data_IF_650673869968
#
_entry.id   IF_650673869968
#
_cell.length_a   1.000
_cell.length_b   1.000
_cell.length_c   1.000
_cell.angle_alpha   90.00
_cell.angle_beta   90.00
_cell.angle_gamma   90.00
#
_symmetry.space_group_name_H-M   'P 1'
#
loop_
_entity.id
_entity.type
_entity.pdbx_description
1 polymer ?
#
# COMPACT_ATOMS: atom_id res chain seq x y z
N UNK A 1 16.73 23.42 14.02
CA UNK A 1 16.77 23.79 12.76
C UNK A 1 16.82 25.31 12.48
N UNK A 2 16.65 25.93 13.59
CA UNK A 2 17.43 27.38 12.68
C UNK A 2 18.35 27.48 13.12
N UNK A 3 19.48 26.57 13.87
CA UNK A 3 21.00 26.74 13.99
C UNK A 3 21.80 26.27 12.76
N UNK A 4 20.71 25.35 11.80
CA UNK A 4 21.65 25.27 10.83
C UNK A 4 20.76 25.02 9.54
N UNK A 5 19.90 26.58 9.55
CA UNK A 5 19.34 26.99 8.61
C UNK A 5 18.55 26.16 7.21
N UNK A 6 17.76 25.57 8.23
CA UNK A 6 17.19 24.00 7.68
C UNK A 6 16.13 24.95 7.78
N UNK A 7 15.08 24.94 6.74
CA UNK A 7 13.74 25.18 6.58
C UNK A 7 12.88 24.15 5.72
N UNK A 8 11.68 23.39 6.68
CA UNK A 8 10.98 22.74 6.60
C UNK A 8 10.02 22.81 4.85
N UNK A 9 10.28 21.53 4.20
CA UNK A 9 8.79 22.42 2.70
C UNK A 9 7.79 22.55 3.58
N UNK A 10 7.25 23.29 3.43
CA UNK A 10 5.36 23.24 3.91
C UNK A 10 4.77 23.29 2.50
N UNK A 11 4.64 21.43 3.00
CA UNK A 11 3.12 20.76 2.22
C UNK A 11 2.05 22.18 2.11
N UNK A 12 1.59 22.82 0.80
CA UNK A 12 0.06 23.30 1.35
C UNK A 12 -0.81 22.19 1.14
N UNK A 13 -1.32 22.33 2.51
CA UNK A 13 -2.48 21.21 2.48
C UNK A 13 -3.57 20.92 1.68
N UNK A 14 -3.74 20.31 1.03
CA UNK A 14 -5.28 19.53 0.16
C UNK A 14 -6.22 20.11 1.36
N UNK A 15 -7.01 20.68 1.25
CA UNK A 15 -8.32 21.07 1.79
C UNK A 15 -9.08 19.64 1.49
N UNK A 16 -9.21 18.75 2.19
CA UNK A 16 -10.00 17.81 1.91
C UNK A 16 -11.69 18.24 2.02
N UNK A 17 -12.07 18.71 1.33
CA UNK A 17 -13.72 18.97 0.71
C UNK A 17 -14.19 17.91 0.96
N UNK A 18 -14.80 16.93 2.29
CA UNK A 18 -15.63 15.97 2.71
C UNK A 18 -16.87 16.48 1.71
N UNK A 19 -17.40 16.18 0.83
CA UNK A 19 -18.15 16.14 0.25
C UNK A 19 -19.34 14.70 0.99
N UNK A 20 -20.13 15.24 1.53
CA UNK A 20 -21.30 14.16 2.21
C UNK A 20 -21.43 13.07 0.86
N UNK A 21 -21.22 11.50 1.46
CA UNK A 21 -21.33 10.67 0.88
C UNK A 21 -22.49 10.14 1.06
N UNK A 22 -23.64 11.08 1.50
CA UNK A 22 -25.11 11.12 1.25
C UNK A 22 -25.62 11.17 0.34
N UNK A 23 -26.40 10.14 -0.37
CA UNK A 23 -27.16 10.41 -1.52
C UNK A 23 -26.33 9.59 -2.98
N UNK A 24 -25.05 8.99 -3.25
CA UNK A 24 -24.81 8.53 -3.89
C UNK A 24 -24.58 7.22 -3.75
N UNK A 25 -25.01 6.74 -5.27
CA UNK A 25 -25.65 4.68 -4.87
C UNK A 25 -24.35 4.05 -4.17
N UNK A 26 -24.78 3.09 -3.37
CA UNK A 26 -23.64 1.96 -3.21
C UNK A 26 -23.10 1.47 -4.20
N UNK A 27 -21.81 0.97 -4.08
CA UNK A 27 -21.43 -0.20 -5.00
C UNK A 27 -21.90 -1.38 -4.43
N UNK A 28 -21.48 -2.28 -6.13
CA UNK A 28 -22.25 -3.88 -5.77
C UNK A 28 -21.21 -4.29 -4.56
N UNK A 29 -19.85 -4.03 -4.85
CA UNK A 29 -18.80 -4.31 -3.83
C UNK A 29 -18.18 -3.60 -2.43
N UNK A 30 -18.75 -3.82 -1.54
CA UNK A 30 -18.47 -3.43 -0.38
C UNK A 30 -17.16 -2.78 0.36
N UNK A 31 -16.83 -1.62 0.77
CA UNK A 31 -15.86 -0.80 0.79
C UNK A 31 -15.48 -0.99 2.20
N UNK A 32 -14.66 -2.26 2.38
CA UNK A 32 -14.24 -3.28 3.38
C UNK A 32 -13.09 -2.31 4.64
N UNK A 33 -12.62 -1.30 3.76
CA UNK A 33 -12.14 -0.04 4.92
C UNK A 33 -12.80 0.77 5.97
N UNK A 34 -14.26 0.86 5.79
CA UNK A 34 -15.10 1.29 6.42
C UNK A 34 -15.80 0.34 7.69
N UNK A 35 -15.69 -1.35 7.75
CA UNK A 35 -16.03 -2.43 8.62
C UNK A 35 -15.05 -2.74 9.31
N UNK A 36 -14.07 -2.78 8.16
CA UNK A 36 -12.57 -4.09 9.15
C UNK A 36 -11.63 -3.44 9.52
N UNK A 37 -11.38 -2.79 10.74
CA UNK A 37 -9.94 -1.97 10.95
C UNK A 37 -9.20 -3.54 11.17
N UNK A 38 -7.91 -3.61 10.28
CA UNK A 38 -6.98 -4.56 10.45
C UNK A 38 -6.05 -4.29 11.81
N UNK A 39 -6.29 -5.52 12.60
CA UNK A 39 -5.32 -5.81 13.31
C UNK A 39 -3.97 -6.69 13.33
N UNK A 40 -3.71 -6.98 12.32
CA UNK A 40 -2.41 -7.52 12.15
C UNK A 40 -2.39 -7.50 10.12
N UNK A 41 -1.00 -7.61 10.16
CA UNK A 41 -0.54 -7.76 8.77
C UNK A 41 -1.11 -8.67 8.01
N UNK A 42 -1.26 -8.31 6.39
CA UNK A 42 -1.99 -9.82 5.22
C UNK A 42 -3.55 -9.66 5.53
N UNK A 43 -4.35 -8.87 6.26
CA UNK A 43 -5.29 -8.87 6.59
C UNK A 43 -6.23 -8.33 5.18
N UNK A 44 -5.82 -7.04 5.26
CA UNK A 44 -6.13 -5.97 4.23
C UNK A 44 -4.86 -5.39 3.18
N UNK A 45 -4.90 -5.71 1.89
CA UNK A 45 -3.70 -4.64 0.81
C UNK A 45 -4.58 -3.67 0.32
N UNK A 46 -4.03 -2.63 0.22
CA UNK A 46 -4.50 -1.39 -0.70
C UNK A 46 -3.99 -1.40 -2.07
N UNK A 47 -4.28 -1.44 -3.25
CA UNK A 47 -3.49 -1.47 -4.53
C UNK A 47 -3.96 -0.11 -5.18
N UNK A 48 -3.28 0.58 -5.80
CA UNK A 48 -3.28 1.88 -6.81
C UNK A 48 -2.12 1.63 -8.09
N UNK A 49 -2.03 2.84 -8.71
CA UNK A 49 -0.81 3.02 -9.68
C UNK A 49 -0.54 4.49 -9.92
N UNK A 50 0.82 5.08 -9.88
CA UNK A 50 0.51 6.33 -10.23
C UNK A 50 1.04 6.54 -11.49
N UNK A 51 1.67 7.80 -12.18
CA UNK A 51 2.44 8.01 -13.43
C UNK A 51 3.66 9.46 -13.34
N UNK A 52 4.25 9.12 -13.93
CA UNK A 52 5.40 9.82 -13.52
C UNK A 52 5.85 9.94 -15.65
N UNK A 53 5.90 11.56 -16.10
CA UNK A 53 5.88 11.66 -16.83
C UNK A 53 7.12 12.14 -17.02
N UNK A 54 8.08 11.18 -17.82
CA UNK A 54 9.66 11.33 -18.20
C UNK A 54 10.40 10.97 -19.60
N UNK A 55 10.88 11.96 -20.32
CA UNK A 55 11.54 12.18 -21.58
C UNK A 55 9.67 12.55 -22.72
N UNK A 56 9.67 11.45 -22.98
CA UNK A 56 8.38 11.57 -23.98
C UNK A 56 7.27 11.07 -23.94
N UNK A 57 7.42 10.17 -22.90
CA UNK A 57 6.22 9.49 -22.57
C UNK A 57 5.30 9.15 -21.23
N UNK A 58 4.81 8.59 -20.55
CA UNK A 58 4.52 8.26 -19.18
C UNK A 58 4.79 7.19 -18.99
N UNK A 59 5.68 6.97 -18.01
CA UNK A 59 5.27 5.44 -16.74
C UNK A 59 4.86 5.49 -15.75
N UNK A 60 4.06 4.43 -16.08
CA UNK A 60 3.35 3.90 -14.63
C UNK A 60 3.86 2.78 -13.36
N UNK A 61 3.16 3.37 -12.16
CA UNK A 61 3.58 2.83 -11.39
C UNK A 61 3.02 1.99 -10.72
N UNK A 62 2.53 0.94 -10.01
CA UNK A 62 1.36 0.30 -9.86
C UNK A 62 2.14 -0.15 -8.31
N UNK A 63 1.58 -0.16 -6.91
CA UNK A 63 2.28 -0.71 -5.65
C UNK A 63 0.57 -1.19 -5.13
N UNK A 64 1.34 -1.92 -4.44
CA UNK A 64 0.50 -2.88 -2.92
C UNK A 64 1.30 -2.36 -2.21
N UNK A 65 0.05 -1.35 -0.74
CA UNK A 65 0.83 -1.30 0.46
C UNK A 65 -0.59 -2.40 1.41
N UNK A 66 -0.02 -2.60 2.45
CA UNK A 66 -0.52 -3.53 3.82
C UNK A 66 -0.62 -2.27 4.60
N UNK A 67 -1.96 -2.11 4.43
CA UNK A 67 -2.76 -1.86 5.34
C UNK A 67 -2.62 -1.45 6.87
N UNK A 68 -2.38 -2.96 7.31
CA UNK A 68 -1.65 -2.33 9.00
C UNK A 68 -0.52 -2.02 9.04
N UNK A 69 0.60 -2.48 8.13
CA UNK A 69 2.31 -2.15 8.50
C UNK A 69 2.27 -0.77 7.94
N UNK A 70 1.85 -0.40 6.76
CA UNK A 70 2.47 0.60 5.64
C UNK A 70 2.98 0.25 4.96
N UNK A 71 3.70 -0.63 4.71
CA UNK A 71 4.85 -1.19 4.09
C UNK A 71 4.40 -1.43 2.70
N UNK A 72 5.02 -1.17 1.91
CA UNK A 72 5.01 -1.43 0.16
C UNK A 72 5.36 -2.93 0.14
N UNK A 73 4.61 -3.83 0.18
CA UNK A 73 4.55 -5.32 -0.36
C UNK A 73 4.99 -5.35 -1.48
N UNK A 74 4.51 -5.38 -2.55
CA UNK A 74 4.83 -5.52 -3.92
C UNK A 74 4.65 -3.55 -4.56
N UNK A 75 5.40 -4.25 -5.87
CA UNK A 75 4.80 -3.37 -7.03
C UNK A 75 5.56 -3.65 -8.33
N UNK A 76 5.17 -2.82 -9.18
CA UNK A 76 5.32 -2.76 -10.85
C UNK A 76 5.79 -1.96 -11.90
N UNK A 77 6.33 -1.28 -12.65
CA UNK A 77 6.34 -0.37 -13.29
C UNK A 77 6.59 -0.88 -15.19
N UNK A 78 5.46 0.08 -15.33
CA UNK A 78 5.51 -0.11 -17.39
C UNK A 78 5.26 0.55 -17.77
N UNK A 79 4.81 0.81 -18.93
CA UNK A 79 4.76 2.37 -19.78
C UNK A 79 3.38 2.00 -20.46
N UNK A 80 2.09 1.62 -19.90
CA UNK A 80 1.19 1.19 -20.13
C UNK A 80 0.22 0.76 -18.79
N UNK A 81 -1.00 1.43 -18.32
CA UNK A 81 -1.69 1.60 -17.07
C UNK A 81 -2.71 0.21 -17.55
N UNK A 82 -2.82 -1.20 -17.61
CA UNK A 82 -3.16 -2.37 -17.77
C UNK A 82 -3.69 -2.95 -16.83
N UNK A 83 -4.30 -3.81 -16.82
CA UNK A 83 -4.81 -4.95 -15.53
C UNK A 83 -3.37 -5.62 -15.80
N UNK A 84 -2.71 -6.21 -16.55
CA UNK A 84 -1.54 -6.38 -16.10
C UNK A 84 0.08 -6.01 -15.47
N UNK A 85 -0.19 -4.55 -15.36
CA UNK A 85 0.76 -3.73 -14.19
C UNK A 85 0.32 -3.83 -13.02
N UNK A 86 -1.32 -4.23 -12.86
CA UNK A 86 -1.55 -4.12 -11.24
C UNK A 86 -1.42 -5.67 -11.03
N UNK A 87 -1.94 -6.50 -12.12
CA UNK A 87 -1.91 -8.03 -11.69
C UNK A 87 -0.35 -8.45 -11.33
N UNK A 88 0.91 -8.11 -11.69
CA UNK A 88 2.40 -8.16 -11.81
C UNK A 88 2.86 -7.60 -10.39
N UNK A 89 1.79 -6.35 -9.93
CA UNK A 89 2.52 -5.73 -8.48
C UNK A 89 1.68 -6.36 -6.91
N UNK A 90 0.30 -6.92 -7.67
CA UNK A 90 -0.06 -8.02 -6.92
C UNK A 90 0.38 -9.20 -6.27
N UNK A 91 1.03 -10.10 -7.70
CA UNK A 91 1.95 -11.19 -7.80
C UNK A 91 3.44 -10.74 -6.87
N UNK A 92 3.87 -9.93 -7.66
CA UNK A 92 4.83 -9.42 -6.63
C UNK A 92 4.84 -9.23 -5.43
N UNK A 93 3.58 -9.04 -4.35
CA UNK A 93 3.42 -8.71 -3.05
C UNK A 93 3.36 -10.08 -2.68
N UNK A 94 2.55 -11.05 -3.11
CA UNK A 94 2.40 -12.73 -3.07
C UNK A 94 3.98 -13.18 -3.01
N UNK A 95 4.28 -12.71 -3.69
CA UNK A 95 5.58 -13.55 -3.35
C UNK A 95 6.57 -13.19 -2.67
N UNK A 96 6.47 -11.88 -2.58
CA UNK A 96 7.86 -11.44 -1.35
C UNK A 96 7.19 -11.59 0.15
N UNK A 97 6.36 -11.44 0.40
CA UNK A 97 5.70 -11.80 1.64
C UNK A 97 5.58 -13.57 1.67
N UNK A 98 5.28 -14.27 0.57
CA UNK A 98 4.83 -15.50 1.24
C UNK A 98 3.63 -15.78 1.32
N UNK A 99 2.83 -15.04 0.69
CA UNK A 99 1.09 -15.17 1.48
C UNK A 99 0.20 -14.20 0.71
N UNK A 100 -1.27 -14.22 0.85
CA UNK A 100 -1.99 -13.26 0.15
C UNK A 100 -3.12 -12.61 1.05
N UNK A 101 -3.34 -11.24 1.07
CA UNK A 101 -4.17 -10.52 1.80
C UNK A 101 -5.69 -11.45 1.53
N UNK A 102 -6.35 -11.57 2.63
CA UNK A 102 -7.79 -11.39 3.02
C UNK A 102 -8.68 -10.71 1.84
N UNK A 103 -8.36 -9.27 1.94
CA UNK A 103 -9.02 -8.72 1.44
C UNK A 103 -8.42 -7.61 0.18
N UNK A 104 -8.46 -7.39 -1.06
CA UNK A 104 -7.69 -6.20 -1.87
C UNK A 104 -8.63 -5.51 -2.04
N UNK A 105 -8.29 -3.92 -1.40
CA UNK A 105 -8.83 -2.68 -1.87
C UNK A 105 -8.54 -1.92 -3.07
N UNK A 106 -9.12 -1.14 -3.49
CA UNK A 106 -8.86 -0.10 -5.18
C UNK A 106 -9.94 0.61 -4.82
N UNK A 107 -9.31 1.72 -5.82
CA UNK A 107 -10.29 2.47 -6.50
C UNK A 107 -11.33 1.64 -7.69
N UNK A 108 -12.57 2.38 -8.05
CA UNK A 108 -12.90 1.66 -9.46
C UNK A 108 -12.54 2.12 -10.64
N UNK A 109 -10.96 1.80 -11.04
CA UNK A 109 -10.44 2.13 -12.01
C UNK A 109 -11.01 0.59 -13.06
N UNK A 110 -10.97 1.35 -14.07
CA UNK A 110 -10.83 0.02 -15.36
C UNK A 110 -10.56 -1.26 -15.16
N UNK A 111 -9.03 -0.82 -14.94
CA UNK A 111 -8.25 -2.05 -14.37
C UNK A 111 -8.81 -3.02 -13.34
N UNK A 112 -8.92 -2.18 -12.27
CA UNK A 112 -9.22 -3.21 -11.10
C UNK A 112 -10.69 -3.66 -10.95
N UNK A 113 -12.12 -3.14 -11.93
CA UNK A 113 -12.52 -3.76 -11.94
C UNK A 113 -13.02 -5.16 -12.94
N UNK A 114 -11.93 -5.36 -13.79
CA UNK A 114 -11.48 -6.30 -14.57
C UNK A 114 -12.37 -7.49 -14.45
N UNK A 115 -12.79 -8.25 -15.20
CA UNK A 115 -13.17 -9.65 -14.95
C UNK A 115 -11.52 -10.50 -14.84
N UNK A 116 -10.39 -10.11 -15.72
CA UNK A 116 -9.20 -10.83 -15.36
C UNK A 116 -8.94 -10.46 -14.10
N UNK A 117 -8.73 -9.29 -13.38
CA UNK A 117 -8.14 -9.32 -12.31
C UNK A 117 -8.91 -9.84 -11.21
N UNK A 118 -10.37 -9.45 -11.18
CA UNK A 118 -11.32 -9.92 -10.43
C UNK A 118 -10.62 -11.95 -10.33
N UNK A 119 -10.33 -12.19 -11.00
CA UNK A 119 -10.31 -13.78 -11.05
C UNK A 119 -8.97 -14.43 -10.65
N UNK A 120 -8.09 -13.13 -11.00
CA UNK A 120 -6.80 -13.16 -10.55
C UNK A 120 -6.91 -13.28 -8.93
N UNK A 121 -7.52 -12.22 -8.35
CA UNK A 121 -7.55 -12.47 -6.75
C UNK A 121 -8.80 -13.43 -5.93
N UNK A 122 -9.29 -14.23 -6.78
CA UNK A 122 -9.72 -15.12 -6.71
C UNK A 122 -9.28 -16.48 -6.51
N UNK A 123 -8.50 -16.76 -7.87
CA UNK A 123 -7.42 -17.78 -7.87
C UNK A 123 -6.41 -17.78 -6.43
N UNK A 124 -6.18 -16.10 -5.75
CA UNK A 124 -5.26 -16.14 -4.76
C UNK A 124 -5.77 -16.73 -3.28
N UNK A 125 -7.63 -16.50 -3.11
CA UNK A 125 -8.51 -16.35 -2.40
C UNK A 125 -8.59 -15.16 -1.97
N UNK A 126 -8.23 -13.73 -2.53
CA UNK A 126 -8.53 -12.79 -2.01
C UNK A 126 -9.85 -11.86 -2.41
N UNK A 127 -10.55 -11.68 -1.46
CA UNK A 127 -11.81 -10.84 -1.98
C UNK A 127 -11.68 -9.45 -2.17
N UNK A 128 -12.18 -8.69 -3.47
CA UNK A 128 -12.34 -7.48 -3.92
C UNK A 128 -12.52 -6.75 -3.07
N UNK A 129 -12.20 -5.38 -2.84
CA UNK A 129 -12.94 -4.30 -2.17
C UNK A 129 -12.98 -3.23 -2.74
N UNK A 130 -14.10 -2.49 -3.30
CA UNK A 130 -13.93 -0.96 -4.04
C UNK A 130 -14.13 0.36 -3.14
N UNK A 131 -13.32 1.09 -3.38
CA UNK A 131 -13.89 2.29 -2.97
C UNK A 131 -14.98 2.97 -3.66
N UNK A 132 -15.97 4.22 -3.05
CA UNK A 132 -16.80 4.70 -3.97
C UNK A 132 -16.32 5.64 -5.31
N UNK A 133 -16.98 5.66 -6.41
CA UNK A 133 -16.53 6.27 -7.50
C UNK A 133 -16.58 7.74 -7.22
N UNK A 134 -15.34 8.48 -7.59
CA UNK A 134 -14.68 9.68 -7.07
C UNK A 134 -14.89 9.79 -5.58
N UNK A 135 -14.63 9.22 -4.95
CA UNK A 135 -14.22 8.72 -3.78
C UNK A 135 -12.49 8.83 -3.26
N UNK A 136 -11.65 9.57 -3.39
CA UNK A 136 -10.15 9.26 -3.49
C UNK A 136 -10.03 9.08 -1.77
N UNK A 137 -10.48 9.95 -0.83
CA UNK A 137 -10.20 9.72 0.71
C UNK A 137 -10.39 8.47 0.87
N UNK A 138 -11.39 7.56 0.29
CA UNK A 138 -11.35 5.79 0.55
C UNK A 138 -9.88 5.54 0.34
N UNK A 139 -9.18 5.69 -0.50
CA UNK A 139 -7.72 5.29 -0.92
C UNK A 139 -6.51 6.05 -0.37
N UNK A 140 -6.84 6.80 0.95
CA UNK A 140 -5.77 7.12 1.78
C UNK A 140 -4.64 6.77 2.55
N UNK A 141 -4.47 5.96 1.77
CA UNK A 141 -3.46 5.20 2.44
C UNK A 141 -2.35 4.81 0.98
N UNK A 142 -2.52 4.63 -0.31
CA UNK A 142 -2.03 5.03 -1.51
C UNK A 142 -1.68 6.55 -1.68
N UNK A 143 -2.91 7.37 -1.66
CA UNK A 143 -2.70 8.60 -1.89
C UNK A 143 -1.79 9.28 -1.45
N UNK A 144 -1.67 9.16 0.14
CA UNK A 144 -0.81 9.70 1.27
C UNK A 144 0.64 8.73 0.65
N UNK A 145 0.79 7.17 0.09
CA UNK A 145 2.15 7.07 -0.48
C UNK A 145 2.66 7.94 -1.45
N UNK A 146 1.52 7.87 -2.37
CA UNK A 146 2.77 8.90 -3.63
C UNK A 146 2.54 10.33 -3.89
N UNK A 147 2.09 10.32 -2.69
CA UNK A 147 2.23 12.43 -2.36
C UNK A 147 3.55 11.98 -1.72
N UNK A 148 4.17 11.35 -0.91
CA UNK A 148 5.06 11.27 -0.34
C UNK A 148 6.64 11.05 -1.52
N UNK A 149 6.14 9.88 -1.94
CA UNK A 149 6.83 9.45 -3.23
C UNK A 149 7.22 10.11 -4.65
N UNK A 150 6.25 11.02 -4.70
CA UNK A 150 6.64 11.72 -6.13
C UNK A 150 7.62 13.08 -5.27
N UNK A 151 7.17 13.41 -4.27
CA UNK A 151 8.33 14.77 -3.65
C UNK A 151 9.44 14.17 -3.14
N UNK A 152 9.83 13.29 -2.69
CA UNK A 152 11.17 12.33 -2.70
C UNK A 152 11.82 12.16 -3.44
N UNK A 153 11.54 11.26 -4.66
CA UNK A 153 12.24 10.94 -6.06
C UNK A 153 12.03 12.34 -6.19
N UNK A 154 11.71 13.47 -6.53
CA UNK A 154 12.53 14.71 -6.72
C UNK A 154 11.90 14.31 -8.08
N UNK A 155 13.22 15.75 -9.14
CA UNK A 155 13.19 16.08 -10.01
C UNK A 155 13.79 15.08 -11.33
N UNK A 156 12.54 14.28 -11.47
CA UNK A 156 12.98 13.16 -13.06
C UNK A 156 13.59 13.95 -13.78
N UNK A 157 14.09 14.87 -14.07
CA UNK A 157 14.81 15.39 -15.57
C UNK A 157 16.22 14.98 -14.91
N UNK A 158 16.89 14.73 -13.80
CA UNK A 158 18.45 14.77 -13.41
C UNK A 158 18.33 13.42 -13.85
N UNK A 159 17.42 12.06 -14.70
CA UNK A 159 17.61 11.37 -15.05
C UNK A 159 18.14 11.04 -16.63
N UNK A 160 19.19 10.18 -16.93
CA UNK A 160 19.94 10.23 -18.54
C UNK A 160 18.77 9.81 -19.17
N UNK A 161 18.33 8.33 -18.80
CA UNK A 161 17.68 7.30 -19.01
C UNK A 161 16.85 6.67 -18.96
N UNK A 162 15.81 5.67 -19.08
CA UNK A 162 14.50 5.33 -18.56
C UNK A 162 15.26 4.32 -17.38
N UNK A 163 16.57 3.95 -17.80
CA UNK A 163 16.95 2.71 -16.76
C UNK A 163 17.29 3.29 -15.34
N UNK A 164 17.46 4.79 -15.24
CA UNK A 164 17.70 5.21 -13.89
C UNK A 164 16.45 5.74 -13.15
N UNK A 165 15.75 5.69 -13.85
CA UNK A 165 14.64 6.22 -13.25
C UNK A 165 13.95 4.39 -13.15
N UNK A 166 13.62 3.76 -13.90
CA UNK A 166 13.42 2.30 -13.32
C UNK A 166 14.03 1.60 -11.86
N UNK A 167 15.56 2.14 -11.85
CA UNK A 167 16.52 1.75 -10.65
C UNK A 167 15.91 2.52 -9.51
N UNK A 168 15.66 3.80 -9.64
CA UNK A 168 15.20 5.15 -8.51
C UNK A 168 13.81 4.43 -7.46
N UNK A 169 12.97 3.54 -8.50
CA UNK A 169 11.74 3.40 -7.84
C UNK A 169 11.90 2.35 -7.09
N UNK A 170 12.23 1.24 -6.61
CA UNK A 170 12.99 0.38 -6.20
C UNK A 170 13.18 0.77 -4.52
N UNK A 171 14.63 1.85 -4.96
CA UNK A 171 15.43 2.94 -4.05
C UNK A 171 14.63 3.41 -3.06
N UNK A 172 13.48 3.74 -4.05
CA UNK A 172 12.45 5.05 -3.49
C UNK A 172 11.60 4.19 -2.72
N UNK A 173 10.93 3.03 -3.25
CA UNK A 173 10.14 1.91 -1.50
C UNK A 173 10.96 1.40 -0.91
N UNK A 174 12.45 0.85 -1.58
CA UNK A 174 13.18 0.58 -0.26
C UNK A 174 13.76 1.91 1.16
N UNK A 175 13.44 2.99 0.74
CA UNK A 175 14.02 4.06 1.79
C UNK A 175 12.75 4.43 2.50
N UNK A 176 11.24 4.37 1.84
CA UNK A 176 10.27 4.54 2.49
C UNK A 176 9.91 3.63 3.53
N UNK A 177 10.22 2.12 3.20
CA UNK A 177 9.96 1.11 3.73
C UNK A 177 10.69 0.92 4.89
N UNK A 178 12.09 1.19 4.94
CA UNK A 178 12.94 0.98 5.95
C UNK A 178 13.80 2.22 6.92
N UNK A 179 13.23 3.01 6.28
CA UNK A 179 14.34 4.47 6.87
C UNK A 179 12.94 5.67 6.73
N UNK A 180 12.04 5.97 6.23
CA UNK A 180 11.23 6.63 6.69
C UNK A 180 10.50 6.54 7.72
N UNK A 181 10.34 7.81 8.43
CA UNK A 181 9.58 7.32 9.74
C UNK A 181 8.21 7.46 9.04
N UNK A 182 7.05 7.15 9.42
CA UNK A 182 5.59 6.76 9.03
C UNK A 182 5.28 8.00 10.13
N UNK A 183 4.25 8.55 10.18
CA UNK A 183 3.38 9.04 11.15
C UNK A 183 2.20 8.88 12.17
N UNK A 184 2.00 7.80 11.32
CA UNK A 184 0.95 6.81 12.32
C UNK A 184 1.64 6.01 13.31
N UNK A 185 2.80 5.30 12.76
CA UNK A 185 3.39 4.48 13.83
C UNK A 185 4.90 5.04 14.60
N UNK A 186 5.44 6.21 14.13
CA UNK A 186 6.27 6.87 14.74
C UNK A 186 7.61 5.82 14.31
N UNK A 187 7.66 5.41 13.22
CA UNK A 187 8.94 4.40 12.87
C UNK A 187 8.48 3.90 11.53
N UNK A 188 9.68 3.52 10.63
CA UNK A 188 9.11 2.75 9.48
C UNK A 188 8.65 1.42 8.99
N UNK A 189 7.85 1.60 8.38
CA UNK A 189 6.91 0.48 8.08
C UNK A 189 7.46 -0.96 8.41
N UNK A 190 8.74 -1.24 7.90
CA UNK A 190 9.33 -2.81 8.18
C UNK A 190 9.53 -2.74 9.94
N UNK A 191 10.28 -2.00 10.52
CA UNK A 191 10.56 -2.03 11.74
C UNK A 191 9.14 -2.10 12.40
N UNK A 192 8.08 -1.44 12.29
CA UNK A 192 6.95 -1.30 13.19
C UNK A 192 6.15 -3.04 12.66
N UNK A 193 6.30 -3.70 11.31
CA UNK A 193 5.97 -5.15 11.13
C UNK A 193 6.83 -5.61 12.02
N UNK A 194 7.82 -6.17 12.19
CA UNK A 194 9.18 -6.70 12.96
C UNK A 194 8.30 -6.75 14.52
N UNK A 195 8.11 -5.63 14.79
CA UNK A 195 7.85 -5.45 16.23
C UNK A 195 6.63 -5.75 16.04
N UNK A 196 5.54 -5.94 16.06
CA UNK A 196 4.12 -6.53 15.75
C UNK A 196 4.06 -8.06 15.53
N UNK A 197 5.39 -8.69 14.45
CA UNK A 197 5.28 -9.84 14.85
C UNK A 197 6.53 -10.39 15.70
N UNK A 198 7.55 -10.04 16.43
CA UNK A 198 7.75 -10.15 17.81
C UNK A 198 6.39 -10.25 18.84
N UNK A 199 5.84 -9.26 18.94
CA UNK A 199 4.44 -9.58 20.08
C UNK A 199 3.49 -10.25 19.69
N UNK A 200 3.42 -10.47 18.35
CA UNK A 200 2.41 -12.01 18.06
C UNK A 200 2.82 -12.78 18.40
N UNK A 201 4.20 -13.40 18.22
CA UNK A 201 4.65 -14.68 18.92
C UNK A 201 4.75 -14.73 20.48
N UNK A 202 5.29 -14.06 20.77
CA UNK A 202 5.57 -13.91 22.47
C UNK A 202 4.05 -13.61 23.32
N UNK A 203 2.68 -13.05 22.37
CA UNK A 203 1.65 -13.65 22.91
C UNK A 203 0.97 -15.06 22.58
N UNK A 204 1.76 -15.62 21.86
CA UNK A 204 1.13 -17.00 21.54
C UNK A 204 1.81 -18.07 22.19
N UNK A 205 3.45 -17.62 22.53
CA UNK A 205 3.67 -18.27 23.42
C UNK A 205 3.29 -18.41 25.02
N UNK A 206 3.13 -17.65 25.45
CA UNK A 206 2.64 -17.02 26.72
C UNK A 206 1.04 -17.41 26.90
N UNK A 207 0.29 -17.98 25.88
CA UNK A 207 -1.13 -18.16 25.83
C UNK A 207 -1.04 -20.03 25.76
N UNK A 208 0.38 -20.42 25.35
CA UNK A 208 0.61 -22.05 25.59
C UNK A 208 1.05 -22.13 26.27
N UNK A 209 1.73 -21.64 27.39
CA UNK A 209 2.18 -21.95 28.69
C UNK A 209 1.08 -21.55 29.35
N UNK A 210 -0.13 -20.81 29.26
CA UNK A 210 -1.13 -20.72 30.45
C UNK A 210 -1.78 -21.93 30.40
N UNK A 211 -1.75 -22.78 29.30
CA UNK A 211 -3.16 -24.18 29.13
C UNK A 211 -2.51 -25.07 29.65
N UNK A 212 -3.02 -25.22 30.69
CA UNK A 212 -2.78 -26.75 31.89
C UNK A 212 -2.86 -28.19 31.17
N UNK A 213 -3.72 -28.06 29.92
CA UNK A 213 -3.85 -29.26 29.20
C UNK A 213 -2.68 -29.91 28.49
N UNK A 214 -1.99 -29.03 28.02
CA UNK A 214 -0.87 -29.05 27.03
C UNK A 214 0.36 -29.35 27.88
N UNK A 215 0.46 -29.28 28.71
CA UNK A 215 1.88 -29.30 29.66
C UNK A 215 1.72 -30.82 30.50
N UNK A 216 1.03 -32.03 30.05
CA UNK A 216 0.90 -33.16 30.99
C UNK A 216 0.78 -34.82 29.75
N UNK A 217 1.71 -34.20 28.64
CA UNK A 217 1.55 -35.18 27.94
C UNK A 217 3.14 -35.15 27.37
N UNK A 218 4.27 -35.20 28.23
CA UNK A 218 5.93 -35.77 28.09
C UNK A 218 6.38 -36.59 29.24
#
# INVERSE_FOLDING_TARGET
MRLYGLKPKIRRGFRLVKLDDLGRPETLVTNILKVVCPLRMCVIWAGDFTYIWFIDRFWYVATVIDVYTREIVGWHIGNHHTTSLIADAFQDAARRTGTTPKYFHSDQGSEYVSGAYESLLQSYGTTPSHSRKGSPWQNGYQESFYNNFKLELGDVRRFDHVGQLVEAVPQQICYYNNERIHSAHKMPPVVFRLKAQEQANTQKINSFLQNPLLVRSV
#
